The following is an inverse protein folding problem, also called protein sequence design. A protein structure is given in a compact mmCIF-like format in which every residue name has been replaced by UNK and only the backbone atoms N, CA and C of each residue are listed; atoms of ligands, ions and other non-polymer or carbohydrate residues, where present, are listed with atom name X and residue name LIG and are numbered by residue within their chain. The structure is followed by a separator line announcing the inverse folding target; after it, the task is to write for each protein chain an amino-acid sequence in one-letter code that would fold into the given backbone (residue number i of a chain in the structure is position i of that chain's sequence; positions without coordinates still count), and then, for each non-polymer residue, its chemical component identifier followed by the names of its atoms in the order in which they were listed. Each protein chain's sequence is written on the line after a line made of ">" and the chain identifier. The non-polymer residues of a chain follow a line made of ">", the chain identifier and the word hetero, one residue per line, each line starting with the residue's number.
data_IF_220507567164
#
_entry.id   IF_220507567164
#
_cell.length_a   1.000
_cell.length_b   1.000
_cell.length_c   1.000
_cell.angle_alpha   90.00
_cell.angle_beta   90.00
_cell.angle_gamma   90.00
#
_symmetry.space_group_name_H-M   'P 1'
#
loop_
_entity.id
_entity.type
_entity.pdbx_description
1 polymer ?
#
# COMPACT_ATOMS: atom_id res chain seq x y z
N UNK A 1 -33.24 50.95 4.55
CA UNK A 1 -32.23 50.88 5.67
C UNK A 1 -31.21 50.01 5.03
N UNK A 2 -30.23 50.62 4.82
CA UNK A 2 -29.19 49.53 3.99
C UNK A 2 -27.82 49.54 4.77
N UNK A 3 -27.41 48.76 5.61
CA UNK A 3 -26.25 48.23 6.56
C UNK A 3 -25.02 48.21 5.71
N UNK A 4 -24.13 49.01 5.82
CA UNK A 4 -22.74 49.21 5.15
C UNK A 4 -21.98 48.35 6.38
N UNK A 5 -21.58 47.39 6.05
CA UNK A 5 -20.70 46.49 6.68
C UNK A 5 -19.25 46.60 6.40
N UNK A 6 -18.87 46.94 7.17
CA UNK A 6 -17.60 47.95 7.73
C UNK A 6 -16.64 46.50 7.71
N UNK A 7 -15.80 46.24 6.16
CA UNK A 7 -14.81 44.81 6.08
C UNK A 7 -13.47 45.91 6.52
N UNK A 8 -13.07 45.87 8.09
CA UNK A 8 -12.19 46.58 8.31
C UNK A 8 -10.79 45.11 8.15
N UNK A 9 -9.91 45.52 7.63
CA UNK A 9 -8.68 44.29 7.52
C UNK A 9 -7.96 43.84 8.34
N UNK A 10 -7.96 42.51 9.05
CA UNK A 10 -7.24 42.02 9.88
C UNK A 10 -6.09 42.64 9.89
N UNK A 11 -5.90 42.88 11.04
CA UNK A 11 -3.73 43.79 11.10
C UNK A 11 -3.14 42.33 11.22
N UNK A 12 -2.39 42.24 10.14
CA UNK A 12 -1.83 40.88 9.98
C UNK A 12 -0.60 40.82 11.28
N UNK A 13 -0.87 39.33 11.42
CA UNK A 13 0.28 38.66 11.93
C UNK A 13 1.60 39.59 12.64
N UNK A 14 2.24 39.28 13.69
CA UNK A 14 3.82 39.37 13.85
C UNK A 14 4.68 38.73 12.52
N UNK A 15 5.56 39.00 11.96
CA UNK A 15 6.42 38.44 11.11
C UNK A 15 6.75 37.30 11.14
N UNK A 16 6.66 36.28 10.55
CA UNK A 16 6.90 34.52 11.28
C UNK A 16 8.62 34.81 11.44
N UNK A 17 8.66 34.52 12.52
CA UNK A 17 10.75 34.00 13.06
C UNK A 17 10.88 33.89 12.16
N UNK A 18 12.27 34.26 11.27
CA UNK A 18 12.92 33.70 9.62
C UNK A 18 13.70 32.41 10.17
N UNK A 19 13.07 31.53 8.91
CA UNK A 19 13.85 30.04 8.75
C UNK A 19 15.07 29.58 9.35
N UNK A 20 15.65 29.05 10.11
CA UNK A 20 17.53 28.53 10.28
C UNK A 20 17.70 28.60 8.65
N UNK A 21 17.29 28.08 7.87
CA UNK A 21 17.95 27.60 6.54
C UNK A 21 17.52 29.27 5.74
N UNK A 22 16.87 30.03 6.02
CA UNK A 22 17.38 31.10 5.50
C UNK A 22 18.50 32.08 6.50
N UNK A 23 18.29 31.90 7.68
CA UNK A 23 19.64 32.67 8.51
C UNK A 23 21.04 32.08 8.08
N UNK A 24 21.43 30.40 7.58
CA UNK A 24 22.19 29.86 6.88
C UNK A 24 22.90 30.62 5.77
N UNK A 25 21.53 30.71 4.59
CA UNK A 25 21.94 31.66 3.13
C UNK A 25 22.26 33.22 3.72
N UNK A 26 21.85 33.28 4.51
CA UNK A 26 22.04 34.95 4.80
C UNK A 26 23.83 35.09 5.53
N UNK A 27 24.10 34.44 6.53
CA UNK A 27 25.31 34.60 7.23
C UNK A 27 26.43 33.77 5.71
N UNK A 28 26.02 32.96 5.05
CA UNK A 28 26.91 32.81 3.99
C UNK A 28 27.07 33.79 2.61
N UNK A 29 26.00 34.97 2.76
CA UNK A 29 26.19 35.63 2.01
C UNK A 29 26.86 36.91 2.51
N UNK A 30 26.86 36.87 3.84
CA UNK A 30 27.58 38.15 4.76
C UNK A 30 29.21 37.65 4.64
N UNK A 31 30.01 36.57 5.03
CA UNK A 31 31.19 35.71 4.50
C UNK A 31 31.49 36.27 3.22
N UNK A 32 30.56 36.23 2.01
CA UNK A 32 31.12 36.75 0.81
C UNK A 32 31.35 38.34 0.83
N UNK A 33 30.32 39.11 1.18
CA UNK A 33 30.63 40.19 1.29
C UNK A 33 31.53 41.05 2.17
N UNK A 34 31.73 40.44 3.19
CA UNK A 34 33.05 40.59 4.46
C UNK A 34 34.20 40.27 3.16
N UNK A 35 34.43 39.28 2.90
CA UNK A 35 35.76 39.16 2.07
C UNK A 35 35.89 40.32 0.65
N UNK A 36 34.70 40.60 -0.08
CA UNK A 36 34.64 41.83 -0.63
C UNK A 36 35.33 42.98 -0.32
N UNK A 37 34.63 43.33 0.58
CA UNK A 37 34.73 44.36 1.54
C UNK A 37 36.36 44.05 2.24
N UNK A 38 37.01 43.30 2.40
CA UNK A 38 38.48 43.25 2.42
C UNK A 38 39.23 43.02 1.26
N UNK A 39 38.61 43.71 0.30
CA UNK A 39 39.80 43.89 -1.50
C UNK A 39 39.81 42.66 -2.22
N UNK A 40 39.12 41.48 -2.34
CA UNK A 40 38.38 39.85 -3.20
C UNK A 40 37.96 40.62 -4.23
N UNK A 41 38.04 40.15 -4.89
CA UNK A 41 37.58 40.05 -6.27
C UNK A 41 35.74 39.38 -5.74
N UNK A 42 34.56 39.90 -6.30
CA UNK A 42 33.18 39.28 -6.02
C UNK A 42 33.71 37.87 -6.66
N UNK A 43 34.08 37.47 -7.69
CA UNK A 43 33.87 35.98 -8.07
C UNK A 43 34.62 34.64 -7.59
N UNK A 44 36.17 35.31 -6.86
CA UNK A 44 37.07 34.90 -5.96
C UNK A 44 37.11 34.86 -4.30
N UNK A 45 36.01 35.72 -3.67
CA UNK A 45 35.09 35.33 -2.76
C UNK A 45 34.03 34.48 -2.74
N UNK A 46 33.47 34.43 -3.51
CA UNK A 46 31.95 33.60 -3.78
C UNK A 46 33.10 31.77 -4.07
N UNK A 47 33.75 31.85 -4.73
CA UNK A 47 34.86 30.50 -4.93
C UNK A 47 35.20 30.08 -4.07
N UNK A 48 35.81 31.13 -2.77
CA UNK A 48 36.54 30.47 -1.60
C UNK A 48 35.34 29.76 -0.74
N UNK A 49 34.46 30.60 -0.01
CA UNK A 49 32.87 30.05 0.42
C UNK A 49 32.48 29.19 -0.06
N UNK A 50 32.50 29.07 -1.10
CA UNK A 50 32.24 27.50 -2.20
C UNK A 50 33.28 26.30 -1.22
N UNK A 51 34.20 26.38 -1.36
CA UNK A 51 35.53 25.80 -1.03
C UNK A 51 35.27 25.00 0.38
N UNK A 52 34.70 26.08 0.94
CA UNK A 52 34.44 25.31 2.63
C UNK A 52 33.34 24.68 2.91
N UNK A 53 33.36 24.11 4.15
CA UNK A 53 32.53 23.08 4.78
C UNK A 53 31.52 23.97 5.45
N UNK A 54 30.42 24.21 5.71
CA UNK A 54 29.30 24.53 6.37
C UNK A 54 28.23 23.89 6.98
N UNK A 55 28.30 24.24 8.39
CA UNK A 55 27.26 23.19 9.16
C UNK A 55 25.62 23.61 8.67
N UNK A 56 25.15 22.89 8.61
CA UNK A 56 23.69 23.17 8.37
C UNK A 56 22.65 23.00 9.21
N UNK A 57 21.79 23.59 9.57
CA UNK A 57 21.06 23.74 10.47
C UNK A 57 20.18 22.39 11.33
N UNK A 58 20.52 21.23 10.14
CA UNK A 58 19.88 19.44 10.63
C UNK A 58 21.07 18.96 11.17
N UNK A 59 22.23 19.80 11.57
CA UNK A 59 23.30 18.81 11.95
C UNK A 59 24.32 18.17 10.59
N UNK A 60 23.86 18.41 9.49
CA UNK A 60 24.83 18.15 8.42
C UNK A 60 25.68 18.93 8.15
N UNK A 61 27.39 18.62 7.80
CA UNK A 61 28.19 19.24 6.95
C UNK A 61 27.89 19.56 5.49
N UNK A 62 28.33 20.34 5.13
CA UNK A 62 27.79 20.53 3.60
C UNK A 62 28.60 21.98 2.55
N UNK A 63 28.73 21.36 1.67
CA UNK A 63 29.60 22.13 0.65
C UNK A 63 28.67 22.63 -0.15
N UNK A 64 28.41 24.15 -0.94
CA UNK A 64 27.63 24.98 -1.53
C UNK A 64 28.85 25.00 -2.93
N UNK A 65 27.86 24.79 -4.19
CA UNK A 65 28.28 24.96 -5.48
C UNK A 65 28.69 26.81 -5.83
N UNK A 66 29.23 26.76 -6.50
CA UNK A 66 29.49 28.48 -6.63
C UNK A 66 27.95 29.25 -7.20
N UNK A 67 27.45 28.04 -8.10
CA UNK A 67 26.02 28.85 -8.89
C UNK A 67 25.18 28.53 -7.85
N UNK A 68 25.41 28.12 -6.70
CA UNK A 68 24.52 27.97 -5.33
C UNK A 68 24.19 28.80 -4.64
N UNK A 69 25.59 29.53 -4.42
CA UNK A 69 25.73 30.98 -4.08
C UNK A 69 25.63 31.83 -4.74
N UNK A 70 26.03 32.20 -6.49
CA UNK A 70 25.45 33.40 -6.63
C UNK A 70 24.21 33.73 -7.36
N UNK A 71 23.38 32.09 -7.45
CA UNK A 71 21.76 32.35 -7.22
C UNK A 71 21.32 32.80 -5.32
N UNK A 72 21.59 32.75 -4.73
CA UNK A 72 21.24 33.15 -3.51
C UNK A 72 21.52 34.73 -3.40
N UNK A 73 22.83 35.27 -4.02
CA UNK A 73 23.24 36.47 -4.06
C UNK A 73 22.93 37.25 -5.27
N UNK A 74 21.76 36.75 -6.21
CA UNK A 74 21.07 37.24 -6.85
C UNK A 74 19.45 37.40 -6.44
N UNK A 75 19.42 36.40 -5.56
CA UNK A 75 17.90 36.11 -4.97
C UNK A 75 17.92 37.92 -4.12
N UNK A 76 18.67 37.40 -2.82
CA UNK A 76 19.01 38.50 -2.12
C UNK A 76 19.17 40.57 -2.71
N UNK A 77 20.00 40.25 -3.73
CA UNK A 77 20.15 41.44 -4.26
C UNK A 77 18.37 42.12 -4.75
N UNK A 78 17.62 41.25 -5.15
CA UNK A 78 16.23 41.86 -5.82
C UNK A 78 15.45 41.85 -4.85
N UNK A 79 15.06 40.76 -3.87
CA UNK A 79 14.15 40.79 -2.68
C UNK A 79 14.54 40.72 -1.75
N UNK A 80 15.53 41.35 -0.96
CA UNK A 80 16.32 40.89 0.32
C UNK A 80 15.97 39.79 1.04
N UNK A 81 16.24 39.88 2.60
CA UNK A 81 16.19 38.92 3.50
C UNK A 81 14.98 37.73 2.97
N UNK A 82 13.90 38.25 2.69
CA UNK A 82 12.73 37.76 2.55
C UNK A 82 12.83 36.74 1.20
N UNK A 83 13.85 37.27 -0.22
CA UNK A 83 14.23 35.98 -1.12
C UNK A 83 14.89 34.80 -0.74
N UNK A 84 15.32 34.90 0.37
CA UNK A 84 16.15 33.73 0.93
C UNK A 84 15.06 32.71 1.60
N UNK A 85 14.58 32.95 1.95
CA UNK A 85 13.39 31.83 2.49
C UNK A 85 13.13 30.56 1.65
N UNK A 86 13.63 29.66 2.06
CA UNK A 86 13.57 28.14 1.24
C UNK A 86 11.74 28.38 0.63
N UNK A 87 11.62 28.32 -0.61
CA UNK A 87 10.84 28.08 -1.49
C UNK A 87 10.24 26.54 -1.29
N UNK A 88 8.85 26.91 -0.25
CA UNK A 88 7.97 25.50 -0.24
C UNK A 88 7.76 25.35 -1.88
N UNK A 89 7.88 24.25 -2.20
CA UNK A 89 7.12 23.27 -3.52
C UNK A 89 6.04 23.27 -3.21
N UNK A 90 4.88 23.72 -3.25
CA UNK A 90 3.34 24.01 -3.17
C UNK A 90 2.95 22.53 -4.02
N UNK A 91 2.99 21.69 -2.63
CA UNK A 91 2.25 20.53 -3.17
C UNK A 91 0.74 20.61 -3.57
N UNK A 92 0.72 20.51 -4.58
CA UNK A 92 -0.86 20.65 -5.20
C UNK A 92 -1.12 19.22 -4.59
N UNK A 93 -2.66 19.63 -4.09
CA UNK A 93 -3.09 18.31 -3.61
C UNK A 93 -3.55 17.08 -4.70
N UNK A 94 -3.37 17.85 -6.13
CA UNK A 94 -3.65 16.67 -7.23
C UNK A 94 -2.42 16.33 -7.47
N UNK A 95 -2.12 15.01 -7.82
CA UNK A 95 -0.99 14.92 -8.83
C UNK A 95 -1.26 14.52 -10.07
N UNK A 96 0.01 15.56 -10.77
CA UNK A 96 -0.45 16.03 -12.20
C UNK A 96 -0.30 14.49 -13.16
N UNK A 97 0.40 13.40 -12.26
CA UNK A 97 0.22 12.04 -13.00
C UNK A 97 -0.39 11.03 -12.68
N UNK A 98 -1.92 11.97 -12.06
CA UNK A 98 -3.17 10.86 -11.34
C UNK A 98 -4.32 11.50 -12.62
N UNK A 99 -5.26 11.76 -13.19
CA UNK A 99 -6.33 11.85 -13.97
C UNK A 99 -7.60 12.15 -12.86
N UNK A 100 -7.97 13.17 -12.85
CA UNK A 100 -9.42 13.88 -11.58
C UNK A 100 -9.75 12.44 -11.44
N UNK A 101 -10.63 11.92 -12.54
CA UNK A 101 -11.74 10.51 -12.24
C UNK A 101 -10.56 9.80 -11.54
N UNK A 102 -9.72 9.53 -11.52
CA UNK A 102 -8.89 8.16 -10.61
C UNK A 102 -9.06 9.07 -9.34
N UNK A 103 -8.84 10.17 -9.06
CA UNK A 103 -8.33 10.69 -8.10
C UNK A 103 -9.96 10.56 -6.90
N UNK A 104 -10.67 10.89 -7.63
CA UNK A 104 -12.37 11.53 -6.86
C UNK A 104 -12.49 9.59 -6.93
N UNK A 105 -12.10 8.76 -7.68
CA UNK A 105 -12.45 6.98 -7.62
C UNK A 105 -11.34 6.83 -6.47
N UNK A 106 -10.66 7.17 -5.68
CA UNK A 106 -9.82 6.66 -4.68
C UNK A 106 -10.11 7.10 -3.51
N UNK A 107 -10.96 8.56 -3.45
CA UNK A 107 -11.18 9.52 -2.45
C UNK A 107 -12.60 8.35 -1.98
N UNK A 108 -13.78 7.76 -2.75
CA UNK A 108 -14.66 7.55 -2.85
C UNK A 108 -14.70 5.93 -2.30
N UNK A 109 -13.86 5.57 -2.82
CA UNK A 109 -13.61 3.76 -2.80
C UNK A 109 -12.93 3.77 -1.02
N UNK A 110 -11.99 4.87 -0.81
CA UNK A 110 -11.68 4.62 0.39
C UNK A 110 -11.96 5.11 1.35
N UNK A 111 -13.68 6.03 1.36
CA UNK A 111 -14.38 6.17 2.32
C UNK A 111 -15.54 5.25 2.68
N UNK A 112 -15.45 4.19 1.48
CA UNK A 112 -16.57 3.19 1.29
C UNK A 112 -15.76 1.95 1.94
N UNK A 113 -14.35 1.67 1.59
CA UNK A 113 -13.67 0.92 2.08
C UNK A 113 -12.44 1.17 2.90
N UNK A 114 -11.98 2.05 3.85
CA UNK A 114 -11.06 2.08 4.53
C UNK A 114 -9.54 1.21 4.52
N UNK A 115 -10.12 0.14 4.58
CA UNK A 115 -9.05 -1.50 4.91
C UNK A 115 -8.49 -1.48 3.03
N UNK A 116 -9.17 -0.85 2.21
CA UNK A 116 -8.51 -1.05 1.48
C UNK A 116 -7.08 -1.21 0.59
N UNK A 117 -6.48 -1.53 -0.09
CA UNK A 117 -5.03 -1.35 -0.56
C UNK A 117 -4.65 -0.57 -1.19
N UNK A 118 -3.80 0.47 -1.69
CA UNK A 118 -3.44 1.14 -2.88
C UNK A 118 -3.48 0.03 -3.87
N UNK A 119 -2.94 -0.93 -4.24
CA UNK A 119 -2.95 -2.03 -5.21
C UNK A 119 -4.19 -2.56 -5.59
N UNK A 120 -5.16 -2.61 -4.57
CA UNK A 120 -6.73 -3.17 -4.72
C UNK A 120 -7.46 -1.73 -5.12
N UNK A 121 -7.41 -1.17 -5.01
CA UNK A 121 -8.17 0.44 -5.60
C UNK A 121 -7.72 0.54 -6.73
N UNK A 122 -6.53 0.27 -7.30
CA UNK A 122 -5.87 0.22 -8.96
C UNK A 122 -6.66 -0.69 -10.02
N UNK A 123 -6.65 -2.21 -8.80
CA UNK A 123 -7.19 -3.10 -10.28
C UNK A 123 -9.01 -3.04 -9.98
N UNK A 124 -9.50 -2.19 -9.04
CA UNK A 124 -11.09 -1.90 -8.84
C UNK A 124 -11.02 -0.91 -10.06
N UNK A 125 -10.21 -0.29 -9.89
CA UNK A 125 -10.22 1.42 -11.29
C UNK A 125 -10.51 0.75 -12.66
N UNK A 126 -9.41 -0.15 -12.78
CA UNK A 126 -9.28 -0.75 -13.74
C UNK A 126 -10.65 -1.70 -14.17
N UNK A 127 -10.78 -2.20 -13.59
CA UNK A 127 -12.32 -3.37 -13.64
C UNK A 127 -13.29 -2.16 -13.87
N UNK A 128 -13.97 -1.08 -12.59
CA UNK A 128 -14.66 -0.05 -13.57
C UNK A 128 -14.27 1.00 -14.41
N UNK A 129 -13.05 0.32 -15.41
CA UNK A 129 -13.09 1.38 -16.57
C UNK A 129 -12.40 2.86 -16.50
N UNK A 130 -11.70 2.97 -15.11
CA UNK A 130 -12.03 4.55 -14.65
C UNK A 130 -10.19 4.64 -15.39
N UNK A 131 -9.44 3.39 -15.19
CA UNK A 131 -7.98 3.33 -15.42
C UNK A 131 -7.95 2.64 -16.56
N UNK A 132 -7.27 2.89 -17.46
CA UNK A 132 -7.82 2.38 -18.99
C UNK A 132 -6.34 1.27 -18.31
N UNK A 133 -6.60 -0.02 -19.41
CA UNK A 133 -6.35 -1.42 -18.94
C UNK A 133 -4.08 -1.04 -19.33
N UNK A 134 -4.14 -0.05 -20.55
CA UNK A 134 -2.58 0.97 -21.09
C UNK A 134 -1.80 1.66 -20.41
N UNK A 135 -2.61 1.98 -19.67
CA UNK A 135 -2.13 2.88 -18.86
C UNK A 135 -1.94 2.49 -17.45
N UNK A 136 -0.12 2.69 -17.48
CA UNK A 136 0.44 2.35 -15.96
C UNK A 136 0.86 3.60 -15.10
N UNK A 137 -0.29 3.20 -14.03
CA UNK A 137 -0.04 4.16 -12.70
C UNK A 137 0.78 3.21 -11.70
N UNK A 138 2.06 3.92 -11.57
CA UNK A 138 2.48 3.42 -10.32
C UNK A 138 1.85 3.73 -9.19
N UNK A 139 1.84 2.25 -8.05
CA UNK A 139 1.87 1.86 -6.81
C UNK A 139 2.07 3.51 -5.88
N UNK A 140 3.44 3.67 -6.50
CA UNK A 140 3.87 4.70 -5.03
C UNK A 140 2.91 5.59 -5.36
N UNK A 141 2.66 6.75 -6.54
CA UNK A 141 2.00 7.41 -7.41
C UNK A 141 0.64 7.61 -6.57
N UNK A 142 0.35 6.31 -6.66
CA UNK A 142 -1.52 6.57 -6.36
C UNK A 142 -1.51 6.69 -4.50
N UNK A 143 0.10 6.18 -4.09
CA UNK A 143 0.18 5.72 -2.21
C UNK A 143 0.05 7.44 -2.09
N UNK A 144 1.32 7.77 -2.81
CA UNK A 144 1.30 9.78 -2.28
C UNK A 144 0.43 10.22 -2.41
N UNK A 145 -0.74 10.06 -3.75
CA UNK A 145 -1.74 10.86 -3.70
C UNK A 145 -3.02 10.80 -2.22
N UNK A 146 -3.34 9.63 -2.12
CA UNK A 146 -4.10 9.13 -0.90
C UNK A 146 -3.17 9.81 0.55
N UNK A 147 -1.99 9.23 0.54
CA UNK A 147 -0.98 10.20 1.38
C UNK A 147 -1.73 11.83 1.41
N UNK A 148 -1.47 12.59 0.00
CA UNK A 148 -1.99 14.22 0.32
C UNK A 148 -3.19 14.27 0.98
N UNK A 149 -4.09 13.38 0.51
CA UNK A 149 -5.25 13.85 0.53
C UNK A 149 -6.08 13.32 1.84
N UNK A 150 -4.74 12.60 2.95
CA UNK A 150 -5.13 12.07 4.44
C UNK A 150 -5.67 11.07 4.11
N UNK A 151 -6.24 10.91 3.53
CA UNK A 151 -6.58 9.42 3.08
C UNK A 151 -6.21 7.80 3.68
N UNK A 152 -6.80 7.11 4.40
CA UNK A 152 -6.43 5.46 5.34
C UNK A 152 -5.25 4.99 4.46
N UNK A 153 -4.21 4.69 4.60
CA UNK A 153 -3.50 3.80 3.98
C UNK A 153 -2.69 3.19 4.98
N UNK A 154 -2.72 1.40 4.69
CA UNK A 154 -2.57 0.50 5.13
C UNK A 154 -0.94 0.67 5.51
N UNK A 155 -0.57 0.74 7.00
CA UNK A 155 0.89 0.17 7.46
C UNK A 155 1.12 -0.77 6.90
N UNK A 156 2.61 -0.75 6.84
CA UNK A 156 3.83 -2.01 6.46
C UNK A 156 3.91 -2.79 7.62
N UNK A 157 3.36 -3.86 7.35
CA UNK A 157 3.66 -4.68 8.98
C UNK A 157 5.01 -5.04 9.52
N UNK A 158 5.48 -4.77 10.48
CA UNK A 158 6.60 -5.41 10.84
C UNK A 158 6.93 -6.22 10.51
N UNK A 159 8.51 -6.77 10.46
CA UNK A 159 9.09 -7.76 10.04
C UNK A 159 8.99 -9.04 11.33
N UNK A 160 8.06 -9.96 11.09
CA UNK A 160 7.87 -10.64 11.81
C UNK A 160 9.32 -11.53 12.13
N UNK A 161 9.94 -11.77 13.07
CA UNK A 161 10.91 -12.78 13.96
C UNK A 161 10.51 -13.84 13.79
N UNK A 162 10.87 -14.99 13.01
CA UNK A 162 10.37 -16.33 12.95
C UNK A 162 11.35 -17.16 11.58
N UNK A 163 11.01 -18.23 11.51
CA UNK A 163 11.51 -19.49 11.00
C UNK A 163 11.14 -18.82 9.37
N UNK A 164 11.75 -18.29 8.55
CA UNK A 164 11.46 -17.82 7.16
C UNK A 164 11.73 -18.66 6.38
N UNK A 165 11.63 -19.73 6.79
CA UNK A 165 11.95 -20.88 5.29
C UNK A 165 10.65 -20.96 4.55
N UNK A 166 10.80 -20.97 3.30
CA UNK A 166 10.35 -21.25 2.44
C UNK A 166 9.75 -23.07 1.55
N UNK A 167 9.23 -23.75 2.49
CA UNK A 167 9.28 -25.06 1.54
C UNK A 167 7.77 -25.11 0.47
N UNK A 168 7.89 -26.05 -0.20
CA UNK A 168 6.93 -26.15 -1.36
C UNK A 168 7.06 -27.74 -1.82
N UNK A 169 6.29 -28.25 -2.65
CA UNK A 169 6.24 -29.78 -2.90
C UNK A 169 6.98 -29.73 -4.38
N UNK A 170 7.69 -30.15 -4.99
CA UNK A 170 8.18 -29.95 -6.57
C UNK A 170 7.73 -29.92 -7.98
N UNK A 171 6.55 -30.62 -7.51
CA UNK A 171 5.07 -31.28 -8.63
C UNK A 171 4.08 -30.92 -8.34
N UNK A 172 2.94 -29.87 -9.24
CA UNK A 172 1.77 -29.57 -9.18
C UNK A 172 0.69 -30.77 -8.99
N UNK A 173 -0.27 -31.06 -7.94
CA UNK A 173 -0.97 -32.02 -7.46
C UNK A 173 -0.21 -32.60 -6.57
N UNK A 174 1.14 -32.46 -6.35
CA UNK A 174 1.58 -33.84 -5.59
C UNK A 174 1.15 -33.21 -3.76
N UNK A 175 0.49 -32.00 -3.54
CA UNK A 175 0.19 -31.43 -2.71
C UNK A 175 -0.76 -30.42 -2.25
N UNK A 176 -2.21 -30.52 -2.51
CA UNK A 176 -3.17 -29.68 -2.25
C UNK A 176 -3.40 -29.40 -0.96
N UNK A 177 -3.81 -27.83 -0.88
CA UNK A 177 -3.87 -27.09 0.57
C UNK A 177 -5.58 -26.86 0.57
N UNK A 178 -6.71 -27.08 1.56
CA UNK A 178 -7.38 -26.52 1.50
C UNK A 178 -8.06 -25.96 2.96
N UNK A 179 -8.49 -24.94 2.84
CA UNK A 179 -8.61 -23.95 3.73
C UNK A 179 -10.15 -23.22 4.03
N UNK A 180 -10.82 -23.47 4.99
CA UNK A 180 -12.54 -22.46 4.66
C UNK A 180 -12.22 -21.42 5.19
N UNK A 181 -13.09 -20.61 4.52
CA UNK A 181 -12.75 -18.88 5.11
C UNK A 181 -14.20 -18.09 4.89
N UNK A 182 -14.62 -17.86 6.02
CA UNK A 182 -15.92 -17.31 6.58
C UNK A 182 -15.69 -15.39 5.88
N UNK A 183 -17.26 -15.33 5.35
CA UNK A 183 -17.50 -14.23 4.91
C UNK A 183 -18.83 -13.51 4.56
N UNK A 184 -18.69 -12.61 4.23
CA UNK A 184 -20.55 -11.84 4.48
C UNK A 184 -20.72 -11.91 2.82
N UNK A 185 -22.01 -11.85 2.43
CA UNK A 185 -22.76 -11.29 1.17
C UNK A 185 -24.02 -11.25 0.65
N UNK A 186 -23.95 -10.35 -0.16
CA UNK A 186 -25.70 -9.82 -0.51
C UNK A 186 -25.63 -8.59 0.51
N UNK A 187 -26.84 -7.79 -0.20
CA UNK A 187 -27.14 -6.66 0.65
C UNK A 187 -28.16 -7.29 1.79
N UNK A 188 -28.10 -8.67 2.18
CA UNK A 188 -28.65 -8.97 3.59
C UNK A 188 -27.23 -9.55 4.18
N UNK A 189 -26.27 -9.67 3.89
CA UNK A 189 -24.82 -9.70 4.59
C UNK A 189 -25.17 -10.85 5.37
N UNK A 190 -25.34 -11.83 4.31
CA UNK A 190 -25.28 -13.55 4.77
C UNK A 190 -24.12 -13.82 5.09
N UNK A 191 -23.95 -14.84 6.05
CA UNK A 191 -22.70 -15.35 6.32
C UNK A 191 -22.83 -16.38 5.24
N UNK A 192 -21.95 -16.17 5.14
CA UNK A 192 -21.44 -17.39 4.22
C UNK A 192 -19.63 -18.22 4.27
N UNK A 193 -19.47 -19.37 3.43
CA UNK A 193 -18.25 -20.04 3.76
C UNK A 193 -17.52 -20.45 2.48
N UNK A 194 -16.27 -19.89 2.17
CA UNK A 194 -15.71 -20.27 1.08
C UNK A 194 -14.82 -21.46 1.23
N UNK A 195 -14.62 -22.08 0.61
CA UNK A 195 -13.34 -23.48 0.39
C UNK A 195 -12.42 -23.21 -0.56
N UNK A 196 -11.34 -23.17 -0.54
CA UNK A 196 -10.24 -22.93 -1.64
C UNK A 196 -9.10 -24.01 -1.57
N UNK A 197 -9.19 -24.64 -2.73
CA UNK A 197 -8.38 -25.41 -3.19
C UNK A 197 -6.80 -24.85 -3.62
N UNK A 198 -6.11 -24.63 -3.01
CA UNK A 198 -4.24 -24.45 -3.54
C UNK A 198 -3.77 -25.07 -3.68
N UNK A 199 -3.05 -25.18 -4.33
CA UNK A 199 -1.77 -26.35 -5.43
C UNK A 199 -1.00 -25.71 -4.57
N UNK A 200 0.13 -26.19 -3.54
CA UNK A 200 1.90 -25.93 -3.11
C UNK A 200 2.54 -25.60 -3.59
N UNK A 201 2.67 -26.43 -4.74
CA UNK A 201 3.67 -26.14 -5.49
C UNK A 201 3.98 -25.13 -6.52
N UNK A 202 2.81 -24.39 -7.38
CA UNK A 202 2.44 -23.74 -8.53
C UNK A 202 1.44 -22.17 -7.46
N UNK A 203 1.27 -22.62 -6.34
CA UNK A 203 0.36 -21.52 -5.80
C UNK A 203 -0.97 -21.07 -6.52
N UNK A 204 -1.11 -21.93 -7.17
CA UNK A 204 -2.29 -21.44 -7.93
C UNK A 204 -3.63 -22.08 -7.29
N UNK A 205 -4.65 -21.20 -7.23
CA UNK A 205 -5.56 -21.55 -6.80
C UNK A 205 -6.51 -22.86 -7.45
N UNK A 206 -6.75 -23.74 -7.16
CA UNK A 206 -7.37 -24.89 -8.08
C UNK A 206 -9.12 -24.54 -8.47
N UNK A 207 -9.20 -24.57 -7.19
CA UNK A 207 -10.97 -24.77 -7.01
C UNK A 207 -11.41 -23.38 -5.79
N UNK A 208 -12.50 -23.23 -5.91
CA UNK A 208 -13.07 -22.79 -5.61
C UNK A 208 -14.86 -22.62 -4.64
N UNK A 209 -15.49 -23.37 -3.60
CA UNK A 209 -16.97 -23.90 -3.68
C UNK A 209 -17.09 -22.99 -2.45
N UNK A 210 -18.20 -21.96 -2.45
CA UNK A 210 -19.41 -21.67 -1.74
C UNK A 210 -20.54 -23.17 -0.98
N UNK A 211 -20.35 -22.31 0.41
CA UNK A 211 -21.44 -22.91 1.22
C UNK A 211 -21.53 -21.67 1.95
N UNK A 212 -22.91 -22.36 2.82
CA UNK A 212 -23.61 -21.80 4.12
C UNK A 212 -22.76 -22.12 5.23
N UNK A 213 -22.15 -23.31 5.59
CA UNK A 213 -21.13 -23.52 6.66
C UNK A 213 -20.04 -24.87 6.28
N UNK A 214 -18.77 -24.76 6.71
CA UNK A 214 -18.19 -25.84 7.12
C UNK A 214 -18.63 -27.07 7.22
N UNK A 215 -18.62 -27.78 6.14
CA UNK A 215 -19.57 -28.95 6.32
C UNK A 215 -18.66 -30.32 5.57
N UNK A 216 -19.06 -31.53 6.14
CA UNK A 216 -18.14 -32.40 5.56
C UNK A 216 -18.82 -32.91 4.00
N UNK A 217 -19.99 -32.82 3.52
CA UNK A 217 -20.67 -32.42 2.17
C UNK A 217 -20.60 -31.13 0.96
N UNK A 218 -20.07 -29.97 1.90
CA UNK A 218 -19.47 -28.96 1.27
C UNK A 218 -17.82 -29.15 0.52
N UNK A 219 -17.14 -30.13 1.85
CA UNK A 219 -15.78 -29.93 1.43
C UNK A 219 -15.60 -31.48 0.13
N UNK A 220 -16.80 -32.42 0.42
CA UNK A 220 -16.64 -33.87 -0.51
C UNK A 220 -16.58 -33.46 -1.78
N UNK A 221 -17.97 -32.14 -1.74
CA UNK A 221 -18.35 -31.74 -3.40
C UNK A 221 -17.46 -31.02 -3.79
N UNK A 222 -16.75 -30.21 -3.00
CA UNK A 222 -15.30 -29.31 -3.73
C UNK A 222 -14.28 -30.35 -4.00
N UNK A 223 -14.10 -31.68 -3.00
CA UNK A 223 -12.68 -32.61 -3.55
C UNK A 223 -13.17 -33.09 -5.20
N UNK A 224 -14.55 -33.65 -5.44
CA UNK A 224 -15.26 -33.79 -6.42
C UNK A 224 -15.06 -33.08 -7.73
N UNK A 225 -14.99 -32.15 -7.48
CA UNK A 225 -15.13 -31.14 -8.83
C UNK A 225 -13.78 -30.71 -8.64
N UNK A 226 -12.64 -30.51 -7.92
CA UNK A 226 -11.43 -30.67 -7.83
C UNK A 226 -10.90 -31.70 -9.03
N UNK A 227 -10.71 -32.72 -8.52
CA UNK A 227 -10.39 -34.27 -9.04
C UNK A 227 -11.53 -34.21 -10.62
N UNK A 228 -12.32 -33.86 -10.98
CA UNK A 228 -12.82 -33.88 -12.12
C UNK A 228 -12.28 -32.70 -12.90
N UNK A 229 -11.84 -31.86 -12.38
CA UNK A 229 -10.71 -30.51 -13.29
C UNK A 229 -9.66 -30.83 -13.71
N UNK A 230 -9.13 -31.22 -12.12
CA UNK A 230 -7.19 -31.45 -12.14
C UNK A 230 -6.41 -32.52 -11.87
N UNK A 231 -7.37 -33.62 -11.58
CA UNK A 231 -7.32 -35.13 -11.53
C UNK A 231 -6.51 -35.36 -9.86
N UNK A 232 -6.43 -36.50 -9.39
CA UNK A 232 -6.08 -36.53 -8.15
C UNK A 232 -5.21 -36.41 -7.77
N UNK A 233 -5.07 -35.54 -6.57
CA UNK A 233 -3.77 -34.78 -5.64
C UNK A 233 -3.53 -35.91 -4.95
N UNK A 234 -1.73 -36.57 -4.87
CA UNK A 234 -1.24 -37.25 -4.19
C UNK A 234 -1.41 -37.21 -2.60
N UNK A 235 -1.63 -35.83 -2.35
CA UNK A 235 -1.88 -35.44 -0.73
C UNK A 235 -2.23 -34.44 -0.75
N UNK A 236 -3.45 -34.48 0.69
CA UNK A 236 -4.58 -33.38 0.56
C UNK A 236 -4.28 -32.70 2.53
N UNK A 237 -3.30 -31.78 2.29
CA UNK A 237 -3.13 -31.06 3.89
C UNK A 237 -4.32 -30.04 4.06
N UNK A 238 -5.32 -30.89 5.45
CA UNK A 238 -6.60 -30.15 5.61
C UNK A 238 -5.89 -29.40 7.21
N UNK A 239 -7.25 -28.56 7.50
CA UNK A 239 -6.87 -28.02 9.28
C UNK A 239 -7.75 -29.26 9.76
N UNK A 240 -7.94 -29.05 10.96
CA UNK A 240 -8.85 -29.76 11.82
C UNK A 240 -10.37 -29.47 12.15
N UNK A 241 -10.67 -28.63 11.49
CA UNK A 241 -12.13 -28.18 10.97
C UNK A 241 -13.25 -29.92 10.88
N UNK A 242 -14.27 -29.43 11.87
CA UNK A 242 -14.99 -30.89 11.60
C UNK A 242 -15.19 -31.62 10.43
N UNK A 243 -15.50 -30.60 9.27
CA UNK A 243 -15.64 -31.37 7.98
C UNK A 243 -14.39 -31.77 7.57
N UNK A 244 -13.54 -31.67 7.76
CA UNK A 244 -12.39 -32.27 6.84
C UNK A 244 -11.86 -33.32 7.89
N UNK A 245 -12.24 -33.99 9.59
CA UNK A 245 -11.95 -34.75 10.48
C UNK A 245 -12.72 -35.69 10.16
N UNK A 246 -14.02 -35.71 9.34
CA UNK A 246 -15.10 -36.88 9.39
C UNK A 246 -14.40 -38.52 9.46
N UNK A 247 -15.53 -38.99 9.65
CA UNK A 247 -15.22 -40.51 9.05
C UNK A 247 -15.59 -40.28 7.19
N UNK A 248 -16.56 -40.17 7.02
CA UNK A 248 -16.26 -39.85 5.72
C UNK A 248 -15.53 -38.85 4.87
N UNK A 249 -14.69 -38.19 5.09
CA UNK A 249 -13.77 -37.61 4.50
C UNK A 249 -12.76 -38.24 4.31
N UNK A 250 -12.23 -39.27 5.33
CA UNK A 250 -11.47 -40.37 5.72
C UNK A 250 -11.36 -41.66 4.90
N UNK A 251 -12.64 -41.93 4.54
CA UNK A 251 -13.16 -43.20 3.93
C UNK A 251 -13.34 -42.55 2.44
N UNK A 252 -13.31 -41.56 1.81
CA UNK A 252 -13.63 -41.13 0.75
C UNK A 252 -11.81 -40.93 0.43
N UNK A 253 -11.42 -39.87 1.28
CA UNK A 253 -9.79 -39.60 0.44
C UNK A 253 -8.70 -40.86 0.65
N UNK A 254 -8.86 -41.31 1.97
CA UNK A 254 -7.75 -42.58 2.00
C UNK A 254 -8.01 -43.79 1.74
N UNK A 255 -9.41 -44.33 1.74
CA UNK A 255 -9.92 -45.05 1.09
C UNK A 255 -10.65 -45.40 -0.06
N UNK A 256 -11.41 -44.46 -0.56
CA UNK A 256 -11.61 -44.19 -2.09
C UNK A 256 -10.81 -43.70 -3.17
N UNK A 257 -9.98 -42.55 -2.72
CA UNK A 257 -9.05 -42.05 -3.61
C UNK A 257 -7.49 -42.34 -3.94
N UNK A 258 -7.14 -43.18 -2.55
CA UNK A 258 -5.79 -43.46 -1.69
C UNK A 258 -4.89 -42.38 -1.98
N UNK A 259 -5.32 -41.11 -1.54
CA UNK A 259 -4.86 -40.33 -1.49
C UNK A 259 -4.29 -40.05 0.15
N UNK A 260 -3.39 -39.51 0.61
CA UNK A 260 -2.48 -38.97 1.49
C UNK A 260 -3.61 -38.11 2.43
N UNK A 261 -3.87 -38.18 3.58
CA UNK A 261 -4.82 -36.81 4.85
C UNK A 261 -3.55 -36.84 5.53
N UNK A 262 -3.29 -35.33 5.28
CA UNK A 262 -2.61 -34.86 6.86
C UNK A 262 -3.09 -33.51 6.99
N UNK A 263 -3.38 -33.46 8.38
CA UNK A 263 -4.14 -32.51 9.58
C UNK A 263 -3.08 -31.83 9.29
N UNK A 264 -3.03 -30.35 9.23
CA UNK A 264 -1.89 -29.24 10.30
C UNK A 264 -1.68 -29.74 12.07
N UNK A 265 -0.71 -29.14 12.18
CA UNK A 265 -0.27 -29.24 14.04
C UNK A 265 -1.42 -28.44 14.32
N UNK A 266 -2.05 -28.41 15.22
CA UNK A 266 -2.42 -27.31 16.19
C UNK A 266 -2.06 -26.22 16.41
N UNK A 267 -2.26 -24.65 16.43
CA UNK A 267 -1.15 -23.49 16.49
C UNK A 267 -0.02 -24.06 15.92
N UNK A 268 0.80 -24.46 15.26
CA UNK A 268 1.74 -24.26 14.62
C UNK A 268 1.19 -23.71 12.68
N UNK A 269 1.33 -22.17 13.11
CA UNK A 269 0.99 -21.75 11.28
C UNK A 269 2.16 -21.71 10.59
N UNK A 270 3.29 -22.03 10.50
CA UNK A 270 4.41 -22.08 9.39
C UNK A 270 3.92 -23.07 7.94
N UNK A 271 3.23 -24.31 8.40
CA UNK A 271 2.82 -25.00 7.88
C UNK A 271 1.67 -24.75 6.94
N UNK A 272 0.92 -24.06 7.21
CA UNK A 272 -0.11 -23.40 6.45
C UNK A 272 -0.27 -21.65 6.02
N UNK A 273 1.17 -21.10 5.85
CA UNK A 273 1.18 -19.95 5.53
C UNK A 273 1.13 -19.52 3.53
N UNK A 274 1.51 -20.54 3.52
CA UNK A 274 0.93 -20.49 1.91
C UNK A 274 -1.05 -20.01 1.84
N UNK A 275 -1.45 -20.94 1.97
CA UNK A 275 -3.12 -21.09 1.79
C UNK A 275 -4.10 -19.33 2.92
N UNK A 276 -3.01 -19.24 3.84
CA UNK A 276 -3.14 -18.21 4.82
C UNK A 276 -3.52 -16.87 3.71
N UNK A 277 -2.19 -16.59 3.29
CA UNK A 277 -1.79 -15.73 2.14
C UNK A 277 -2.76 -15.30 1.14
N UNK A 278 -2.70 -16.37 0.67
CA UNK A 278 -4.07 -17.18 -0.49
C UNK A 278 -5.82 -16.12 0.04
N UNK A 279 -5.98 -16.80 1.37
CA UNK A 279 -6.95 -16.71 1.53
C UNK A 279 -7.24 -15.09 1.84
N UNK A 280 -6.34 -14.68 2.71
CA UNK A 280 -5.74 -13.32 2.66
C UNK A 280 -6.15 -12.30 1.36
N UNK A 281 -5.35 -12.71 0.16
CA UNK A 281 -5.51 -12.37 -0.81
C UNK A 281 -6.88 -11.91 -1.35
N UNK A 282 -7.42 -13.37 -1.76
CA UNK A 282 -9.14 -13.63 -2.25
C UNK A 282 -9.82 -13.22 -1.50
N UNK A 283 -10.00 -12.46 -0.14
CA UNK A 283 -10.60 -11.92 0.96
C UNK A 283 -10.61 -10.65 0.42
N UNK A 284 -9.45 -9.58 0.51
CA UNK A 284 -8.56 -8.40 0.15
C UNK A 284 -9.52 -8.32 -1.30
N UNK A 285 -9.08 -8.82 -2.05
CA UNK A 285 -9.59 -8.53 -3.90
C UNK A 285 -10.98 -8.92 -4.31
N UNK A 286 -11.62 -9.91 -3.53
CA UNK A 286 -13.15 -10.49 -4.09
C UNK A 286 -14.01 -10.53 -2.69
N UNK A 287 -13.68 -11.04 -1.86
CA UNK A 287 -15.18 -11.79 -0.57
C UNK A 287 -15.43 -10.15 -0.07
N UNK A 288 -14.36 -9.14 0.09
CA UNK A 288 -14.66 -8.15 0.76
C UNK A 288 -15.51 -7.03 0.05
N UNK A 289 -15.58 -7.25 -1.35
CA UNK A 289 -16.47 -6.74 -1.97
C UNK A 289 -17.97 -7.13 -2.02
N UNK A 290 -17.83 -8.21 -1.78
CA UNK A 290 -19.49 -9.17 -1.65
C UNK A 290 -20.13 -8.33 -0.52
N UNK A 291 -19.64 -8.27 0.72
CA UNK A 291 -20.13 -7.50 1.58
C UNK A 291 -21.33 -6.41 0.99
N UNK A 292 -22.57 -6.43 1.53
CA UNK A 292 -23.32 -5.54 1.52
C UNK A 292 -23.28 -5.09 -0.22
N UNK A 293 -22.94 -6.12 -1.29
CA UNK A 293 -23.58 -5.79 -2.40
C UNK A 293 -24.87 -6.44 -2.92
N UNK A 294 -25.76 -5.14 -3.36
CA UNK A 294 -26.93 -5.52 -3.83
C UNK A 294 -27.19 -6.35 -4.79
N UNK A 295 -26.18 -6.48 -5.83
CA UNK A 295 -25.84 -6.92 -7.09
C UNK A 295 -25.56 -8.68 -6.81
N UNK A 296 -25.37 -9.24 -5.63
CA UNK A 296 -24.72 -10.37 -5.19
C UNK A 296 -25.93 -11.08 -4.59
N UNK A 297 -26.47 -12.56 -5.33
CA UNK A 297 -27.26 -13.24 -4.61
C UNK A 297 -26.11 -14.09 -3.84
N UNK A 298 -26.92 -14.29 -2.53
CA UNK A 298 -25.75 -14.45 -1.73
C UNK A 298 -25.85 -16.52 -1.20
#
# INVERSE_FOLDING_TARGET
>A
MLGFMNDTPRPAGPPAAPSSEALLRYSLLAQIETLVLGGWGAARAVREVAGWEHAHPDGRTVRLSVRTLQRWRAAYARGGFEALAPRSRKRTETSLALSEALVAFLRTEKERDPRASVPELLRRARVKGILPADLAVDRSTAWRACRRMDLPTRARPSKREGDTRRWSYPQRMQCVLCDGKYFRAGGARLRRVVLFFLDDATRYGLDALVGTSESTALFLRGLYDLTRKHGLADLLYLDRGPGFISADTLAVVQGGLGAWLIHGTARYPAGRGAVERFNRTAHDQVLRSLDGAADVDP
#
